data_IF_996156879462
#
_entry.id   IF_996156879462
#
_cell.length_a   1.000
_cell.length_b   1.000
_cell.length_c   1.000
_cell.angle_alpha   90.00
_cell.angle_beta   90.00
_cell.angle_gamma   90.00
#
_symmetry.space_group_name_H-M   'P 1'
#
loop_
_entity.id
_entity.type
_entity.pdbx_description
1 polymer ?
#
# COMPACT_ATOMS: atom_id res chain seq x y z
N UNK A 1 -72.66 39.05 21.44
CA UNK A 1 -72.14 37.92 21.13
C UNK A 1 -71.56 37.66 19.73
N UNK A 2 -70.65 37.98 19.54
CA UNK A 2 -69.96 37.21 18.46
C UNK A 2 -68.39 37.20 18.44
N UNK A 3 -68.02 36.08 18.44
CA UNK A 3 -66.76 35.21 18.92
C UNK A 3 -66.07 35.51 17.67
N UNK A 4 -64.67 35.91 18.04
CA UNK A 4 -63.61 35.80 17.01
C UNK A 4 -63.07 34.29 17.08
N UNK A 5 -62.66 33.81 15.45
CA UNK A 5 -62.17 32.66 15.01
C UNK A 5 -60.68 33.46 14.43
N UNK A 6 -59.62 32.29 15.50
CA UNK A 6 -58.36 32.46 15.17
C UNK A 6 -57.81 31.65 14.59
N UNK A 7 -57.18 31.93 13.02
CA UNK A 7 -56.72 31.19 12.42
C UNK A 7 -54.98 30.87 12.90
N UNK A 8 -54.82 29.26 12.97
CA UNK A 8 -53.53 28.95 13.46
C UNK A 8 -52.70 28.69 12.19
N UNK A 9 -51.84 28.78 11.96
CA UNK A 9 -50.77 28.80 10.65
C UNK A 9 -49.98 27.92 11.42
N UNK A 10 -49.94 26.52 10.86
CA UNK A 10 -48.57 25.92 11.51
C UNK A 10 -47.51 25.89 10.06
N UNK A 11 -46.45 25.66 10.69
CA UNK A 11 -45.18 26.36 10.40
C UNK A 11 -44.82 25.13 10.02
N UNK A 12 -44.59 24.05 8.98
CA UNK A 12 -43.95 22.61 8.68
C UNK A 12 -42.29 22.89 8.54
N UNK A 13 -41.31 23.14 9.43
CA UNK A 13 -40.44 23.06 9.21
C UNK A 13 -39.52 21.88 8.11
N UNK A 14 -39.07 21.67 7.03
CA UNK A 14 -38.81 20.67 6.56
C UNK A 14 -37.26 20.56 7.31
N UNK A 15 -36.42 19.88 7.93
CA UNK A 15 -35.24 19.53 7.56
C UNK A 15 -34.65 19.00 6.55
N UNK A 16 -33.86 19.27 5.53
CA UNK A 16 -32.72 18.78 4.49
C UNK A 16 -31.88 18.25 5.01
N UNK A 17 -32.03 16.99 5.16
CA UNK A 17 -30.63 16.00 5.63
C UNK A 17 -29.62 15.72 4.62
N UNK A 18 -28.50 16.56 4.42
CA UNK A 18 -27.72 16.72 3.43
C UNK A 18 -26.57 15.36 3.85
N UNK A 19 -27.35 13.65 2.68
CA UNK A 19 -26.92 12.71 2.43
C UNK A 19 -25.40 13.20 1.65
N UNK A 20 -24.49 12.48 2.35
CA UNK A 20 -23.15 12.81 1.87
C UNK A 20 -23.32 11.94 0.15
N UNK A 21 -23.84 12.02 -0.39
CA UNK A 21 -23.53 10.94 -1.67
C UNK A 21 -21.90 10.67 -1.90
N UNK A 22 -21.67 9.57 -1.29
CA UNK A 22 -20.63 9.29 -1.95
C UNK A 22 -20.95 8.13 -3.00
N UNK A 23 -20.39 8.53 -4.18
CA UNK A 23 -20.69 7.40 -5.00
C UNK A 23 -20.93 6.00 -4.87
N UNK A 24 -21.54 5.06 -4.85
CA UNK A 24 -21.40 3.66 -4.50
C UNK A 24 -20.23 3.14 -5.55
N UNK A 25 -19.43 2.87 -4.78
CA UNK A 25 -18.17 2.12 -5.33
C UNK A 25 -18.71 0.75 -6.72
N UNK A 26 -18.47 1.40 -7.97
CA UNK A 26 -18.58 0.17 -8.48
C UNK A 26 -18.05 -1.07 -8.37
N UNK A 27 -19.00 -2.12 -7.65
CA UNK A 27 -18.45 -3.57 -7.30
C UNK A 27 -18.03 -4.01 -8.62
N UNK A 28 -16.58 -4.02 -9.25
CA UNK A 28 -16.60 -5.52 -10.21
C UNK A 28 -16.51 -6.59 -9.75
N UNK A 29 -17.24 -7.10 -10.13
CA UNK A 29 -17.28 -8.72 -10.13
C UNK A 29 -16.31 -9.28 -10.63
N UNK A 30 -14.60 -9.77 -9.83
CA UNK A 30 -13.75 -10.47 -10.71
C UNK A 30 -14.17 -11.48 -12.06
N UNK A 31 -13.84 -11.30 -13.15
CA UNK A 31 -14.37 -11.71 -14.07
C UNK A 31 -13.20 -12.74 -14.59
N UNK A 32 -13.52 -13.89 -14.45
CA UNK A 32 -12.61 -14.89 -15.13
C UNK A 32 -12.29 -14.69 -16.54
N UNK A 33 -12.71 -13.93 -17.06
CA UNK A 33 -12.56 -13.29 -18.22
C UNK A 33 -11.90 -12.13 -19.09
N UNK A 34 -11.45 -11.41 -17.76
CA UNK A 34 -10.28 -10.29 -17.52
C UNK A 34 -9.28 -10.46 -17.04
N UNK A 35 -8.16 -10.88 -18.52
CA UNK A 35 -7.20 -11.30 -18.46
C UNK A 35 -6.04 -10.45 -17.41
N UNK A 36 -6.34 -9.58 -16.80
CA UNK A 36 -5.44 -8.65 -15.74
C UNK A 36 -6.22 -8.19 -15.24
N UNK A 37 -5.45 -7.79 -13.72
CA UNK A 37 -5.80 -7.40 -12.82
C UNK A 37 -5.80 -5.51 -12.80
N UNK A 38 -6.46 -4.35 -12.52
CA UNK A 38 -6.58 -3.56 -13.01
C UNK A 38 -6.06 -2.70 -11.62
N UNK A 39 -6.61 -1.48 -11.32
CA UNK A 39 -6.43 -0.59 -10.50
C UNK A 39 -8.01 -0.22 -9.87
N UNK A 40 -7.43 -0.36 -8.39
CA UNK A 40 -9.11 -0.33 -7.89
C UNK A 40 -10.16 -1.50 -7.54
N UNK A 41 -8.88 -2.70 -8.10
CA UNK A 41 -9.08 -4.29 -8.07
C UNK A 41 -8.92 -5.03 -6.76
N UNK A 42 -9.83 -5.88 -5.97
CA UNK A 42 -9.62 -5.84 -4.49
C UNK A 42 -8.99 -7.25 -4.52
N UNK A 43 -7.97 -7.43 -3.21
CA UNK A 43 -7.31 -8.49 -2.87
C UNK A 43 -7.16 -9.52 -1.90
N UNK A 44 -6.90 -10.78 -1.69
CA UNK A 44 -6.89 -11.67 -1.07
C UNK A 44 -5.46 -12.17 -0.61
N UNK A 45 -4.98 -12.01 0.44
CA UNK A 45 -3.78 -12.91 0.81
C UNK A 45 -4.22 -13.90 1.36
N UNK A 46 -3.17 -15.02 0.66
CA UNK A 46 -2.95 -16.08 1.52
C UNK A 46 -3.13 -16.62 2.65
N UNK A 47 -4.44 -17.86 3.16
CA UNK A 47 -3.92 -18.20 4.49
C UNK A 47 -2.94 -18.47 4.96
N UNK A 48 -1.61 -18.35 4.50
CA UNK A 48 -0.54 -19.00 5.04
C UNK A 48 0.81 -18.83 4.25
N UNK A 49 1.46 -18.20 4.08
CA UNK A 49 3.42 -18.34 3.42
C UNK A 49 3.58 -19.96 3.07
N UNK A 50 3.46 -20.62 4.70
CA UNK A 50 3.24 -21.91 4.65
C UNK A 50 2.84 -23.07 4.07
N UNK A 51 1.83 -22.55 3.83
CA UNK A 51 0.98 -23.45 2.65
C UNK A 51 0.79 -23.52 1.36
N UNK A 52 1.85 -22.57 0.82
CA UNK A 52 1.88 -22.40 -0.58
C UNK A 52 0.72 -21.50 -1.09
N UNK A 53 -0.01 -20.93 -0.31
CA UNK A 53 -1.12 -20.13 -0.95
C UNK A 53 -1.01 -18.58 -1.66
N UNK A 54 -1.21 -18.25 -2.61
CA UNK A 54 -1.18 -17.23 -3.48
C UNK A 54 -2.56 -15.84 -3.76
N UNK A 55 -1.69 -14.65 -3.83
CA UNK A 55 -2.89 -13.98 -4.12
C UNK A 55 -3.90 -13.91 -4.96
N UNK A 56 -5.21 -13.71 -4.56
CA UNK A 56 -6.25 -13.28 -5.32
C UNK A 56 -6.98 -12.16 -5.69
N UNK A 57 -7.28 -12.23 -7.23
CA UNK A 57 -8.61 -11.06 -7.00
C UNK A 57 -9.95 -11.41 -6.72
N UNK A 58 -10.62 -10.65 -5.75
CA UNK A 58 -11.99 -10.98 -5.10
C UNK A 58 -12.34 -9.94 -4.97
N UNK A 59 -13.87 -10.16 -5.31
CA UNK A 59 -14.86 -8.98 -5.21
C UNK A 59 -14.75 -8.04 -3.86
N UNK A 60 -14.30 -6.48 -4.06
CA UNK A 60 -14.61 -5.63 -2.78
C UNK A 60 -15.26 -5.83 -1.52
N UNK A 61 -16.30 -6.20 -1.70
CA UNK A 61 -17.05 -6.51 -1.06
C UNK A 61 -17.34 -7.89 -0.12
N UNK A 62 -16.54 -8.53 -0.55
CA UNK A 62 -16.14 -9.60 -0.23
C UNK A 62 -15.61 -9.45 0.86
N UNK A 63 -15.51 -10.24 2.32
CA UNK A 63 -15.39 -10.40 3.55
C UNK A 63 -13.69 -10.88 3.70
N UNK A 64 -12.90 -11.25 2.53
CA UNK A 64 -11.71 -11.69 2.64
C UNK A 64 -10.87 -10.72 1.73
N UNK A 65 -11.39 -9.56 1.50
CA UNK A 65 -10.78 -8.87 0.73
C UNK A 65 -10.26 -8.00 1.66
N UNK A 66 -8.78 -7.67 1.65
CA UNK A 66 -7.71 -7.28 2.17
C UNK A 66 -7.37 -6.20 2.32
N UNK A 67 -7.09 -5.90 0.41
CA UNK A 67 -6.01 -4.69 -0.14
C UNK A 67 -6.90 -4.73 -1.34
N UNK A 68 -5.80 -3.38 -2.07
CA UNK A 68 -6.60 -2.70 -3.28
C UNK A 68 -5.54 -2.12 -3.79
N UNK A 69 -5.73 -2.89 -5.45
CA UNK A 69 -4.71 -2.30 -6.48
C UNK A 69 -4.44 -1.14 -6.75
N UNK A 70 -3.63 0.14 -6.28
CA UNK A 70 -3.22 1.23 -6.08
C UNK A 70 -2.37 1.25 -8.01
N UNK A 71 -1.78 0.89 -8.23
CA UNK A 71 -1.03 0.60 -9.62
C UNK A 71 -0.81 -0.67 -10.06
N UNK A 72 -1.08 -1.06 -11.57
CA UNK A 72 -0.75 -1.99 -11.83
C UNK A 72 0.26 -1.42 -12.74
N UNK A 73 1.28 -2.69 -13.25
CA UNK A 73 1.93 -1.90 -14.41
C UNK A 73 2.58 -3.65 -15.33
N UNK A 74 2.68 -3.09 -15.90
CA UNK A 74 3.02 -4.32 -17.38
C UNK A 74 4.59 -3.82 -17.67
N UNK A 75 5.63 -4.79 -17.57
CA UNK A 75 6.94 -4.76 -18.19
C UNK A 75 6.92 -5.03 -19.53
N UNK A 76 7.57 -4.66 -20.84
CA UNK A 76 7.54 -5.43 -21.78
C UNK A 76 9.20 -6.57 -21.68
N UNK A 77 8.79 -7.34 -22.26
CA UNK A 77 9.87 -8.61 -22.37
C UNK A 77 9.61 -9.92 -21.39
N UNK A 78 8.19 -9.87 -20.91
CA UNK A 78 7.82 -10.79 -20.50
C UNK A 78 8.72 -11.35 -19.21
N UNK A 79 9.30 -12.47 -18.96
CA UNK A 79 9.54 -13.49 -17.15
C UNK A 79 11.14 -12.16 -17.04
N UNK A 80 11.86 -11.30 -18.06
CA UNK A 80 12.83 -10.58 -17.83
C UNK A 80 11.55 -9.04 -16.58
N UNK A 81 10.34 -8.90 -17.16
CA UNK A 81 9.58 -8.10 -16.26
C UNK A 81 9.37 -8.24 -14.72
N UNK A 82 9.26 -9.48 -14.82
CA UNK A 82 9.11 -10.53 -13.72
C UNK A 82 9.96 -10.58 -12.18
N UNK A 83 11.49 -10.35 -12.99
CA UNK A 83 12.70 -10.08 -11.79
C UNK A 83 12.99 -8.92 -12.08
N UNK A 84 12.63 -7.69 -12.77
CA UNK A 84 12.32 -6.37 -12.08
C UNK A 84 11.87 -6.19 -10.81
N UNK A 85 12.27 -4.85 -10.34
CA UNK A 85 11.01 -4.67 -9.17
C UNK A 85 10.43 -3.65 -9.64
N UNK A 86 9.37 -3.99 -9.03
CA UNK A 86 8.08 -2.77 -8.84
C UNK A 86 8.74 -1.81 -8.32
N UNK A 87 8.26 -0.68 -8.99
CA UNK A 87 8.49 0.90 -8.80
C UNK A 87 7.18 1.59 -7.93
N UNK A 88 6.82 0.99 -6.82
CA UNK A 88 5.28 1.53 -6.12
C UNK A 88 5.16 2.76 -5.79
N UNK A 89 4.16 3.65 -5.85
CA UNK A 89 3.99 5.13 -5.47
C UNK A 89 3.85 5.01 -3.71
N UNK A 90 4.64 5.79 -3.28
CA UNK A 90 4.76 6.01 -1.12
C UNK A 90 3.45 5.68 -0.84
N UNK A 91 3.61 5.29 -0.05
CA UNK A 91 2.56 4.41 1.25
C UNK A 91 1.88 3.00 0.54
N UNK A 92 2.59 2.49 -0.53
CA UNK A 92 2.43 1.17 -1.12
C UNK A 92 2.47 0.31 0.33
N UNK A 93 1.66 -0.89 0.42
CA UNK A 93 1.84 -1.63 1.82
C UNK A 93 2.20 -3.10 1.03
N UNK A 94 2.11 -3.39 -0.35
CA UNK A 94 2.08 -4.91 -1.19
C UNK A 94 2.92 -4.52 -2.25
N UNK A 95 4.01 -4.38 -2.67
CA UNK A 95 4.84 -4.69 -3.87
C UNK A 95 4.57 -6.12 -4.36
N UNK A 96 3.76 -6.35 -5.00
CA UNK A 96 3.53 -8.36 -5.73
C UNK A 96 3.59 -7.83 -7.32
N UNK A 97 4.55 -9.13 -7.10
CA UNK A 97 4.63 -9.66 -8.69
C UNK A 97 3.47 -10.57 -9.59
N UNK A 98 3.66 -10.94 -10.02
CA UNK A 98 2.26 -11.95 -11.13
C UNK A 98 2.32 -13.09 -10.54
N UNK A 99 3.79 -13.97 -10.03
CA UNK A 99 4.43 -14.90 -9.54
C UNK A 99 3.70 -15.32 -8.07
N UNK A 100 3.38 -14.21 -7.76
CA UNK A 100 2.59 -13.65 -6.05
C UNK A 100 1.18 -14.26 -6.28
N UNK A 101 0.54 -14.73 -7.38
CA UNK A 101 -0.76 -15.20 -7.78
C UNK A 101 -0.88 -16.83 -8.28
N UNK A 102 -1.86 -17.63 -7.86
CA UNK A 102 -1.67 -19.06 -8.90
C UNK A 102 -3.01 -18.97 -8.66
N UNK A 103 -3.33 -19.94 -10.39
CA UNK A 103 -2.00 -20.39 -11.18
C UNK A 103 -2.02 -18.55 -12.17
N UNK A 104 -1.06 -18.75 -12.24
CA UNK A 104 -0.53 -17.71 -13.54
C UNK A 104 -0.97 -18.41 -14.47
N UNK A 105 -1.65 -18.10 -15.16
CA UNK A 105 -2.03 -18.86 -16.47
C UNK A 105 -0.90 -17.74 -17.59
N UNK A 106 -0.71 -18.74 -19.36
CA UNK A 106 0.23 -17.99 -19.65
C UNK A 106 -0.14 -16.69 -20.28
N UNK A 107 -0.61 -16.12 -19.77
CA UNK A 107 -1.67 -14.62 -20.40
C UNK A 107 -2.21 -14.10 -19.10
N UNK A 108 -1.10 -13.44 -18.18
CA UNK A 108 -0.95 -12.07 -17.30
C UNK A 108 -0.74 -10.89 -17.49
N UNK A 109 -1.11 -9.73 -18.15
CA UNK A 109 -0.91 -8.62 -18.70
C UNK A 109 -0.35 -7.73 -17.78
N UNK A 110 0.41 -8.50 -16.81
CA UNK A 110 0.74 -7.20 -15.50
C UNK A 110 2.13 -7.86 -14.96
N UNK A 111 3.20 -7.35 -14.56
CA UNK A 111 4.07 -7.79 -14.32
C UNK A 111 4.03 -7.75 -12.84
N UNK A 112 3.34 -6.47 -12.13
CA UNK A 112 3.27 -6.15 -10.55
C UNK A 112 2.51 -5.46 -10.60
N UNK A 113 2.00 -5.03 -9.20
CA UNK A 113 0.59 -4.72 -8.74
C UNK A 113 0.97 -4.25 -7.04
N UNK A 114 1.01 -2.71 -7.07
CA UNK A 114 0.94 -2.03 -5.58
C UNK A 114 -0.68 -2.59 -5.30
N UNK A 115 -0.24 -2.88 -4.02
CA UNK A 115 -1.69 -2.91 -3.73
C UNK A 115 -1.44 -2.23 -1.74
N UNK A 116 -2.44 -1.83 -1.44
CA UNK A 116 -2.63 -0.80 -0.29
C UNK A 116 -4.05 -1.69 0.30
N UNK A 117 -3.53 -1.61 2.00
CA UNK A 117 -4.65 -2.45 2.84
C UNK A 117 -6.06 -1.51 2.50
N UNK A 118 -6.73 -2.34 2.45
CA UNK A 118 -8.55 -1.80 3.28
C UNK A 118 -8.68 -1.26 4.32
N UNK A 119 -7.65 -1.75 5.20
CA UNK A 119 -7.73 -0.82 6.16
C UNK A 119 -6.68 -1.07 7.42
N UNK A 120 -6.30 -0.27 7.96
CA UNK A 120 -5.21 -0.29 9.27
C UNK A 120 -5.02 -1.47 9.85
N UNK A 121 -3.33 -2.04 10.02
CA UNK A 121 -2.26 -1.10 9.75
C UNK A 121 -2.24 -1.28 8.65
N UNK A 122 -1.22 -0.11 8.05
CA UNK A 122 -0.76 0.36 6.79
C UNK A 122 0.57 -0.03 6.54
N UNK A 123 1.39 -0.81 6.42
CA UNK A 123 2.84 -0.95 7.22
C UNK A 123 4.11 -0.20 5.94
N UNK A 124 3.35 0.39 5.08
CA UNK A 124 3.61 0.89 4.14
C UNK A 124 3.63 2.64 4.51
N UNK A 125 3.03 2.98 5.23
CA UNK A 125 2.77 4.36 6.07
C UNK A 125 4.46 4.47 6.94
N UNK A 126 4.55 5.70 6.76
CA UNK A 126 5.86 6.05 7.71
C UNK A 126 5.62 5.80 9.26
N UNK A 127 6.56 5.15 9.50
CA UNK A 127 6.46 4.18 10.55
C UNK A 127 5.73 3.06 11.33
N UNK A 128 4.97 3.08 10.39
CA UNK A 128 4.03 1.22 10.18
C UNK A 128 4.50 0.01 9.87
N UNK A 129 5.87 -0.26 9.51
CA UNK A 129 6.95 -1.09 9.62
C UNK A 129 6.15 -2.32 8.38
N UNK A 130 7.23 -2.86 7.76
CA UNK A 130 6.94 -4.11 6.96
C UNK A 130 6.20 -3.35 5.58
N UNK A 131 6.50 -2.30 4.93
CA UNK A 131 6.13 -1.95 3.79
C UNK A 131 7.52 -2.58 2.91
N UNK A 132 6.99 -2.00 1.27
CA UNK A 132 7.73 -2.79 0.35
C UNK A 132 9.06 -1.59 0.47
N UNK A 133 8.67 -0.46 1.10
CA UNK A 133 9.74 0.74 1.07
C UNK A 133 10.48 1.53 1.98
N UNK A 134 11.70 1.73 2.07
CA UNK A 134 11.84 3.01 3.51
C UNK A 134 11.87 4.20 2.63
N UNK A 135 10.87 5.38 3.52
CA UNK A 135 10.64 6.50 3.30
C UNK A 135 10.95 7.23 4.69
N UNK A 136 11.48 8.53 4.40
CA UNK A 136 11.26 9.45 5.68
C UNK A 136 10.37 9.41 6.33
N UNK A 137 10.62 9.17 8.24
CA UNK A 137 9.66 8.37 9.44
C UNK A 137 9.70 7.65 9.56
N UNK A 138 10.18 6.51 8.49
CA UNK A 138 10.49 4.99 8.94
C UNK A 138 11.28 4.73 10.26
N UNK A 139 11.23 3.40 10.50
CA UNK A 139 12.26 2.65 11.79
C UNK A 139 12.58 1.68 11.41
N UNK A 140 14.05 1.64 11.43
CA UNK A 140 14.76 0.79 10.97
C UNK A 140 15.44 -0.03 12.21
N UNK A 141 15.66 -1.72 12.07
CA UNK A 141 16.93 -2.18 12.87
C UNK A 141 17.81 -2.67 12.25
N UNK A 142 18.63 -2.26 12.71
CA UNK A 142 20.23 -2.30 11.76
C UNK A 142 20.86 -3.28 12.75
N UNK A 143 21.54 -4.69 11.91
CA UNK A 143 22.66 -5.26 13.13
C UNK A 143 24.13 -4.30 13.27
N UNK A 144 25.04 -4.84 13.87
CA UNK A 144 26.34 -4.33 14.11
C UNK A 144 26.98 -4.46 12.54
N UNK A 145 27.69 -3.55 12.87
CA UNK A 145 28.11 -2.92 11.39
C UNK A 145 27.51 -2.97 9.92
N UNK A 146 25.99 -2.55 10.11
CA UNK A 146 25.01 -2.08 9.46
C UNK A 146 24.87 -3.15 8.49
N UNK A 147 25.36 -4.26 8.60
CA UNK A 147 25.20 -5.64 7.58
C UNK A 147 24.18 -5.59 6.71
N UNK A 148 23.01 -5.92 7.59
CA UNK A 148 21.47 -5.70 6.94
C UNK A 148 20.48 -4.51 8.14
N UNK A 149 19.40 -4.17 7.10
CA UNK A 149 19.00 -3.42 7.54
C UNK A 149 17.68 -3.58 7.36
N UNK A 150 16.84 -3.70 8.50
CA UNK A 150 14.61 -4.22 8.05
C UNK A 150 14.59 -3.41 8.55
N UNK A 151 13.42 -2.62 7.97
CA UNK A 151 12.25 -1.78 8.46
C UNK A 151 11.43 -2.36 9.25
N UNK A 152 10.86 -1.94 10.77
CA UNK A 152 10.43 -2.38 11.78
C UNK A 152 9.46 -1.01 12.22
N UNK A 153 8.11 -1.58 13.00
CA UNK A 153 7.56 -0.64 13.58
C UNK A 153 8.10 0.15 14.54
N UNK A 154 7.89 1.67 13.97
CA UNK A 154 8.40 2.97 15.17
C UNK A 154 7.65 2.81 16.53
N UNK A 155 7.06 2.41 16.84
CA UNK A 155 6.17 2.05 18.29
C UNK A 155 7.39 0.85 18.94
N UNK A 156 7.79 0.36 18.02
CA UNK A 156 8.57 -0.99 19.25
C UNK A 156 7.89 -2.11 19.29
N UNK A 157 6.63 -2.54 18.95
CA UNK A 157 5.80 -3.43 18.90
C UNK A 157 6.20 -4.63 17.91
N UNK A 158 7.18 -3.97 17.31
CA UNK A 158 7.53 -5.28 15.89
C UNK A 158 8.13 -6.58 16.24
N UNK A 159 8.56 -7.58 15.25
CA UNK A 159 9.46 -7.86 15.98
C UNK A 159 10.89 -7.60 16.32
N UNK A 160 11.21 -6.74 15.43
CA UNK A 160 12.80 -6.33 15.77
C UNK A 160 12.31 -4.83 16.50
N UNK A 161 12.84 -4.43 17.65
CA UNK A 161 13.33 -3.35 18.06
C UNK A 161 14.00 -2.02 17.50
N UNK A 162 13.13 -0.87 17.04
CA UNK A 162 13.87 0.17 15.85
C UNK A 162 14.68 0.87 16.71
N UNK A 163 16.25 0.63 15.67
CA UNK A 163 17.65 0.91 16.56
C UNK A 163 17.59 2.40 15.51
N UNK A 164 17.17 2.63 14.43
CA UNK A 164 17.34 4.24 13.67
C UNK A 164 15.87 4.88 13.59
N UNK A 165 15.75 5.80 13.34
CA UNK A 165 14.77 6.66 12.68
C UNK A 165 15.15 7.28 11.43
N UNK A 166 14.52 6.99 10.31
CA UNK A 166 14.77 7.50 8.59
C UNK A 166 14.13 9.20 8.35
N UNK A 167 15.40 10.27 8.30
CA UNK A 167 15.11 11.61 8.28
C UNK A 167 14.48 11.55 7.18
N UNK A 168 15.30 11.26 6.23
CA UNK A 168 15.35 11.89 4.62
C UNK A 168 15.40 10.52 3.81
N UNK A 169 15.32 10.17 2.69
CA UNK A 169 15.76 9.17 1.13
C UNK A 169 16.06 10.65 0.51
N UNK A 170 17.44 10.21 -0.32
CA UNK A 170 17.79 11.02 -1.07
C UNK A 170 18.23 10.33 -1.95
N UNK A 171 18.86 10.61 -3.41
CA UNK A 171 19.80 10.31 -4.17
C UNK A 171 21.36 11.00 -3.88
N UNK A 172 21.70 11.48 -2.91
CA UNK A 172 23.21 12.06 -2.35
C UNK A 172 23.41 11.84 -0.90
N UNK A 173 24.74 12.07 -0.53
CA UNK A 173 25.52 11.57 0.73
C UNK A 173 24.49 12.06 1.63
N UNK A 174 23.91 11.66 3.05
CA UNK A 174 23.36 12.26 4.43
C UNK A 174 24.50 13.36 3.92
N UNK A 175 23.49 14.13 4.44
CA UNK A 175 23.86 15.48 5.64
C UNK A 175 24.46 14.77 6.79
N UNK A 176 25.27 16.18 7.73
CA UNK A 176 25.80 16.05 8.77
C UNK A 176 24.77 15.94 10.11
N UNK A 177 24.76 15.35 10.93
CA UNK A 177 23.92 14.75 12.13
C UNK A 177 23.12 13.44 11.72
N UNK A 178 22.92 13.09 10.70
CA UNK A 178 22.35 11.10 10.70
C UNK A 178 24.04 10.62 10.85
N UNK A 179 23.72 9.37 11.43
CA UNK A 179 24.27 7.99 11.93
C UNK A 179 24.67 7.82 11.40
N UNK A 180 23.93 7.07 10.19
CA UNK A 180 23.81 5.94 9.08
C UNK A 180 23.08 6.29 8.25
N UNK A 181 24.11 5.58 6.79
CA UNK A 181 23.42 6.35 5.15
C UNK A 181 23.15 4.53 4.94
N UNK A 182 21.90 4.67 4.66
CA UNK A 182 21.39 3.06 3.97
C UNK A 182 21.12 3.02 2.65
N UNK A 183 21.29 1.87 2.12
CA UNK A 183 21.41 2.14 0.95
C UNK A 183 19.87 1.44 0.88
N UNK A 184 18.50 2.49 0.07
CA UNK A 184 17.11 1.99 -0.27
C UNK A 184 17.21 2.13 -1.38
N UNK A 185 15.83 1.58 -1.87
CA UNK A 185 15.37 1.65 -3.16
C UNK A 185 15.73 0.52 -4.06
N UNK A 186 14.96 -0.22 -4.72
CA UNK A 186 15.39 -1.46 -5.70
C UNK A 186 16.23 -1.45 -6.80
N UNK A 187 17.17 -2.22 -7.35
CA UNK A 187 17.51 -1.50 -8.45
C UNK A 187 16.71 -2.08 -10.05
N UNK A 188 16.19 -1.07 -10.44
CA UNK A 188 15.70 -0.87 -11.50
C UNK A 188 16.24 -1.64 -12.50
N UNK A 189 15.43 -2.46 -13.76
CA UNK A 189 16.65 -2.70 -14.80
C UNK A 189 17.03 -1.79 -15.68
N UNK A 190 18.23 -1.74 -16.19
CA UNK A 190 18.08 -0.44 -17.18
C UNK A 190 18.42 0.80 -16.20
N UNK A 191 18.11 1.16 -15.16
CA UNK A 191 18.75 2.42 -14.19
C UNK A 191 19.22 2.24 -13.19
N UNK A 192 20.88 1.24 -12.98
CA UNK A 192 21.60 0.90 -11.98
C UNK A 192 21.97 1.84 -11.15
N UNK A 193 21.73 3.07 -11.72
CA UNK A 193 22.37 4.06 -11.18
C UNK A 193 21.43 5.50 -10.15
N UNK A 194 20.11 4.87 -9.87
CA UNK A 194 19.24 5.23 -9.24
C UNK A 194 19.20 5.27 -8.05
N UNK A 195 19.77 4.58 -7.25
CA UNK A 195 20.73 3.78 -6.07
C UNK A 195 20.12 5.58 -5.17
N UNK A 196 18.92 5.61 -4.39
CA UNK A 196 18.82 6.29 -2.88
C UNK A 196 19.27 5.78 -1.78
N UNK A 197 19.63 6.73 -0.77
CA UNK A 197 20.29 6.62 0.25
C UNK A 197 19.05 6.92 0.94
N UNK A 198 18.67 6.17 2.29
CA UNK A 198 18.34 6.71 3.41
C UNK A 198 19.08 7.04 4.89
N UNK A 199 18.81 8.49 4.99
CA UNK A 199 19.62 8.68 6.43
C UNK A 199 18.84 8.63 7.56
N UNK A 200 19.22 8.07 8.47
CA UNK A 200 18.69 7.69 9.97
C UNK A 200 19.60 8.20 11.19
N UNK A 201 19.13 8.57 11.98
CA UNK A 201 19.33 9.06 12.85
C UNK A 201 19.03 7.84 14.04
N UNK A 202 20.18 7.40 15.26
CA UNK A 202 19.83 6.17 16.53
C UNK A 202 18.65 7.41 17.14
N UNK A 203 17.84 6.04 17.78
CA UNK A 203 16.59 6.33 18.56
C UNK A 203 16.97 6.06 20.27
#
# INVERSE_FOLDING_TARGET
MRGLAKTVVSVTILFAVAACSGTPRETRTPSPADDGLNVADCLAQPESAATGGSWSEVACDDPVAIAEATAVESLPGGIAGAMAEPDCPAGTDYALRATDFRPVGRDVSWSFVCARNLKPPHPGDPGGGGGPDIVAGDCVHTTENLAAVKETRCDGKGKLKPTHKVTMVATAICPPGNDVSIKVGRAQFGQPLSQKVACAKAL
#
